data_IF_746232885574
#
_entry.id   IF_746232885574
#
_cell.length_a   1.000
_cell.length_b   1.000
_cell.length_c   1.000
_cell.angle_alpha   90.00
_cell.angle_beta   90.00
_cell.angle_gamma   90.00
#
_symmetry.space_group_name_H-M   'P 1'
#
loop_
_entity.id
_entity.type
_entity.pdbx_description
1 polymer ?
#
# COMPACT_ATOMS: atom_id res chain seq x y z
N UNK A 1 -15.53 -26.92 1.48
CA UNK A 1 -14.38 -25.62 1.54
C UNK A 1 -15.04 -25.88 3.09
N UNK A 2 -13.73 -25.45 3.62
CA UNK A 2 -13.89 -25.18 4.91
C UNK A 2 -14.22 -23.68 5.39
N UNK A 3 -15.43 -23.31 6.23
CA UNK A 3 -15.95 -22.30 6.70
C UNK A 3 -14.75 -21.32 7.31
N UNK A 4 -15.09 -19.98 6.53
CA UNK A 4 -14.55 -19.14 7.30
C UNK A 4 -14.95 -18.27 8.24
N UNK A 5 -14.13 -18.05 9.33
CA UNK A 5 -14.62 -17.63 10.79
C UNK A 5 -14.08 -16.07 10.79
N UNK A 6 -15.25 -15.47 11.30
CA UNK A 6 -15.03 -14.05 11.23
C UNK A 6 -15.44 -13.30 12.65
N UNK A 7 -14.91 -12.49 13.11
CA UNK A 7 -15.33 -11.99 14.37
C UNK A 7 -14.38 -10.66 15.27
N UNK A 8 -14.46 -10.29 15.84
CA UNK A 8 -14.57 -9.11 16.79
C UNK A 8 -13.84 -9.25 18.26
N UNK A 9 -12.80 -8.69 18.06
CA UNK A 9 -12.75 -8.35 19.73
C UNK A 9 -11.61 -6.73 20.12
N UNK A 10 -11.39 -6.79 21.63
CA UNK A 10 -11.00 -5.59 21.77
C UNK A 10 -9.38 -5.87 22.46
N UNK A 11 -8.54 -4.89 21.84
CA UNK A 11 -7.23 -5.23 22.34
C UNK A 11 -6.84 -3.77 22.06
N UNK A 12 -5.65 -3.35 23.43
CA UNK A 12 -4.92 -2.02 23.46
C UNK A 12 -6.09 -0.79 23.53
N UNK A 13 -7.45 -1.03 24.19
CA UNK A 13 -8.12 -0.36 23.40
C UNK A 13 -8.85 -0.01 22.40
N UNK A 14 -8.23 -0.98 21.20
CA UNK A 14 -8.98 -0.37 20.23
C UNK A 14 -9.93 -2.20 19.51
N UNK A 15 -11.03 -1.83 18.73
CA UNK A 15 -11.63 -2.86 18.14
C UNK A 15 -10.96 -3.71 16.83
N UNK A 16 -10.47 -4.88 17.01
CA UNK A 16 -10.25 -5.61 15.76
C UNK A 16 -11.23 -6.39 15.28
N UNK A 17 -11.08 -6.56 14.06
CA UNK A 17 -11.55 -7.46 13.22
C UNK A 17 -11.36 -8.28 12.39
N UNK A 18 -11.45 -9.68 12.48
CA UNK A 18 -10.86 -10.68 12.02
C UNK A 18 -11.94 -11.78 10.98
N UNK A 19 -10.98 -12.14 9.90
CA UNK A 19 -11.20 -13.26 8.56
C UNK A 19 -10.31 -14.25 9.44
N UNK A 20 -10.40 -15.26 9.12
CA UNK A 20 -9.52 -16.47 9.41
C UNK A 20 -9.79 -18.08 8.64
N UNK A 21 -9.35 -18.78 7.82
CA UNK A 21 -9.70 -19.78 7.55
C UNK A 21 -8.50 -21.17 7.88
N UNK A 22 -8.31 -21.96 7.14
CA UNK A 22 -7.01 -22.84 7.61
C UNK A 22 -5.73 -22.49 6.80
N UNK A 23 -5.75 -21.42 6.14
CA UNK A 23 -4.23 -21.05 5.57
C UNK A 23 -3.67 -19.65 5.84
N UNK A 24 -4.72 -18.88 5.99
CA UNK A 24 -4.91 -17.19 6.34
C UNK A 24 -5.35 -16.70 7.43
N UNK A 25 -4.81 -15.87 8.30
CA UNK A 25 -5.74 -15.03 9.39
C UNK A 25 -5.23 -13.80 8.79
N UNK A 26 -6.10 -12.29 8.58
CA UNK A 26 -6.13 -11.18 8.76
C UNK A 26 -6.46 -10.71 9.84
N UNK A 27 -6.35 -9.43 9.91
CA UNK A 27 -6.50 -8.76 11.48
C UNK A 27 -6.92 -6.93 10.89
N UNK A 28 -8.11 -6.52 11.29
CA UNK A 28 -7.95 -4.73 10.39
C UNK A 28 -8.72 -3.84 11.75
N UNK A 29 -7.98 -3.01 11.85
CA UNK A 29 -8.30 -1.66 13.01
C UNK A 29 -9.04 -1.05 11.87
N UNK A 30 -11.13 -1.15 12.47
CA UNK A 30 -11.66 -0.05 11.39
C UNK A 30 -11.67 1.64 12.29
N UNK A 31 -10.96 1.86 13.43
CA UNK A 31 -10.76 2.74 13.94
C UNK A 31 -9.64 3.69 13.16
N UNK A 32 -8.81 3.16 12.67
CA UNK A 32 -7.85 3.33 12.07
C UNK A 32 -7.75 3.51 10.55
N UNK A 33 -8.33 3.84 10.01
CA UNK A 33 -8.01 3.94 8.31
C UNK A 33 -8.73 2.55 8.14
N UNK A 34 -9.42 1.69 9.07
CA UNK A 34 -9.62 0.62 8.13
C UNK A 34 -8.56 -0.27 7.82
N UNK A 35 -7.31 0.11 8.80
CA UNK A 35 -6.18 -0.52 8.71
C UNK A 35 -5.45 -2.10 8.66
N UNK A 36 -5.58 -3.01 7.77
CA UNK A 36 -5.24 -4.15 8.27
C UNK A 36 -3.79 -4.17 9.02
N UNK A 37 -3.69 -5.05 9.96
CA UNK A 37 -2.20 -4.63 10.89
C UNK A 37 -2.01 -6.28 10.63
N UNK A 38 -2.58 -7.56 10.25
CA UNK A 38 -1.97 -8.95 10.74
C UNK A 38 -2.15 -9.25 8.85
N UNK A 39 -1.50 -10.03 8.51
CA UNK A 39 -1.54 -11.33 7.35
C UNK A 39 -0.60 -12.02 7.95
N UNK A 40 -1.25 -13.34 8.03
CA UNK A 40 -0.25 -14.25 8.56
C UNK A 40 -0.62 -15.56 8.21
N UNK A 41 -0.12 -16.64 7.87
CA UNK A 41 0.04 -18.09 7.39
C UNK A 41 -0.13 -19.07 8.64
N UNK A 42 -1.01 -19.64 8.45
CA UNK A 42 -1.90 -20.51 9.54
C UNK A 42 -0.71 -21.66 9.35
N UNK A 43 -0.31 -22.05 8.17
CA UNK A 43 0.96 -23.28 8.08
C UNK A 43 2.46 -22.71 8.79
N UNK A 44 3.13 -21.82 8.63
CA UNK A 44 4.21 -21.24 9.23
C UNK A 44 4.13 -20.30 10.86
N UNK A 45 2.68 -19.69 10.58
CA UNK A 45 2.67 -19.01 11.45
C UNK A 45 3.45 -17.69 11.41
N UNK A 46 3.87 -17.19 10.15
CA UNK A 46 4.76 -15.89 9.71
C UNK A 46 3.41 -15.33 9.69
N UNK A 47 3.81 -13.81 10.17
CA UNK A 47 3.04 -12.33 10.15
C UNK A 47 4.31 -11.79 9.18
N UNK A 48 3.48 -11.68 8.40
CA UNK A 48 3.69 -10.69 7.07
C UNK A 48 3.56 -8.91 6.89
N UNK A 49 2.91 -8.54 7.44
CA UNK A 49 2.90 -7.20 8.00
C UNK A 49 3.89 -6.70 8.54
N UNK A 50 4.57 -5.26 8.71
CA UNK A 50 5.81 -4.54 9.45
C UNK A 50 4.53 -3.99 10.78
N UNK A 51 5.27 -4.49 12.10
CA UNK A 51 4.56 -4.05 13.31
C UNK A 51 4.83 -2.49 13.82
N UNK A 52 3.99 -2.14 14.32
CA UNK A 52 4.25 -0.67 14.86
C UNK A 52 5.99 -0.36 15.35
N UNK A 53 6.22 0.54 14.87
CA UNK A 53 7.36 0.75 14.73
C UNK A 53 7.68 2.18 15.51
N UNK A 54 6.81 2.42 16.48
CA UNK A 54 7.05 3.31 17.38
C UNK A 54 7.13 3.35 18.63
N UNK A 55 8.07 3.61 19.81
CA UNK A 55 8.36 3.40 21.09
C UNK A 55 7.60 2.58 21.33
N UNK A 56 6.60 2.60 22.04
CA UNK A 56 5.33 1.35 22.78
C UNK A 56 5.02 0.36 21.86
N UNK A 57 5.17 -0.08 20.70
CA UNK A 57 4.92 -1.04 19.64
C UNK A 57 3.09 -0.70 19.73
N UNK A 58 2.60 0.15 19.72
CA UNK A 58 1.08 0.32 19.59
C UNK A 58 0.59 0.98 18.61
N UNK A 59 -0.66 0.52 18.79
CA UNK A 59 -1.24 1.13 17.59
C UNK A 59 -2.34 2.19 18.61
N UNK A 60 -1.89 3.60 17.71
CA UNK A 60 -2.98 5.15 18.69
C UNK A 60 -4.14 5.47 17.68
N UNK A 61 -5.20 6.26 17.71
CA UNK A 61 -5.99 6.99 17.08
C UNK A 61 -5.59 7.75 16.45
N UNK A 62 -5.63 8.31 15.19
CA UNK A 62 -4.77 9.34 14.28
C UNK A 62 -5.95 10.33 14.42
N UNK A 63 -5.95 11.47 14.54
CA UNK A 63 -7.09 12.87 14.11
C UNK A 63 -6.72 12.90 12.34
N UNK A 64 -8.01 13.35 12.06
CA UNK A 64 -7.79 13.63 10.35
C UNK A 64 -6.84 14.41 9.71
N UNK A 65 -5.73 14.24 8.92
CA UNK A 65 -5.09 14.28 8.59
C UNK A 65 -3.43 15.01 9.28
N UNK A 66 -3.71 13.96 10.28
CA UNK A 66 -2.45 13.44 11.21
C UNK A 66 -1.41 13.46 10.03
N UNK A 67 0.42 14.02 10.38
CA UNK A 67 1.71 13.61 9.73
C UNK A 67 1.15 12.02 9.80
N UNK A 68 1.93 11.32 8.91
CA UNK A 68 1.99 9.84 8.91
C UNK A 68 3.08 9.27 9.99
N UNK A 69 4.27 10.16 9.57
CA UNK A 69 5.49 9.68 9.96
C UNK A 69 5.48 10.06 11.74
N UNK A 70 4.37 10.58 12.39
CA UNK A 70 4.35 10.90 13.61
C UNK A 70 3.47 10.09 14.58
N UNK A 71 2.49 8.88 13.39
CA UNK A 71 2.32 7.49 14.01
C UNK A 71 2.75 6.53 13.59
N UNK A 72 1.96 5.08 14.38
CA UNK A 72 2.71 4.28 13.38
C UNK A 72 2.71 3.84 11.91
N UNK A 73 4.08 3.70 11.71
CA UNK A 73 4.35 3.83 10.01
C UNK A 73 4.44 2.24 9.79
N UNK A 74 3.58 1.55 9.84
CA UNK A 74 3.01 -0.01 9.64
C UNK A 74 1.83 -0.39 8.70
N UNK A 75 1.79 -1.83 9.13
CA UNK A 75 0.52 -2.64 8.67
C UNK A 75 0.25 -2.53 7.62
N UNK A 76 -1.19 -2.61 6.68
CA UNK A 76 -1.43 -2.03 5.71
C UNK A 76 -2.30 -0.76 5.33
N UNK A 77 -2.06 0.52 5.14
CA UNK A 77 -2.71 1.34 5.31
C UNK A 77 -3.48 1.58 3.51
N UNK A 78 -4.56 2.69 3.39
CA UNK A 78 -5.27 2.75 2.41
C UNK A 78 -4.69 4.46 2.17
N UNK A 79 -4.28 4.74 1.32
CA UNK A 79 -3.79 6.46 0.76
C UNK A 79 -5.10 6.49 0.19
N UNK A 80 -5.69 7.51 0.03
CA UNK A 80 -6.88 8.12 -0.90
C UNK A 80 -7.41 9.84 -0.33
N UNK A 81 -7.43 10.84 -1.68
CA UNK A 81 -7.24 10.61 -3.13
C UNK A 81 -5.65 10.97 -3.28
N UNK A 82 -4.93 10.81 -2.22
CA UNK A 82 -3.29 11.24 -2.76
C UNK A 82 -2.53 10.10 -1.73
N UNK A 83 -1.61 10.21 -2.15
CA UNK A 83 -0.47 9.46 -1.26
C UNK A 83 0.34 11.06 -0.32
N UNK A 84 1.12 12.13 -0.76
CA UNK A 84 1.42 12.85 -0.07
C UNK A 84 0.52 14.36 -0.21
N UNK A 85 0.72 15.19 0.60
CA UNK A 85 0.11 16.02 1.04
C UNK A 85 0.12 16.71 -0.55
N UNK A 86 -1.20 17.22 -0.38
CA UNK A 86 -1.52 17.85 -2.09
C UNK A 86 -2.61 18.97 -1.89
N UNK A 87 -2.25 19.64 -2.93
CA UNK A 87 -3.34 20.78 -3.52
C UNK A 87 -4.38 20.01 -4.57
N UNK A 88 -6.03 20.29 -3.99
CA UNK A 88 -6.52 19.65 -5.43
C UNK A 88 -6.69 20.91 -6.44
N UNK A 89 -5.77 20.81 -7.68
CA UNK A 89 -5.96 21.16 -8.53
C UNK A 89 -7.14 22.21 -8.97
N UNK A 90 -8.40 22.08 -8.86
CA UNK A 90 -9.70 22.21 -9.13
C UNK A 90 -10.64 22.90 -7.97
N UNK A 91 -10.73 24.03 -7.93
CA UNK A 91 -11.44 24.68 -6.88
C UNK A 91 -12.49 24.06 -6.90
N UNK A 92 -13.36 23.98 -5.56
CA UNK A 92 -14.70 22.93 -5.17
C UNK A 92 -15.34 24.19 -4.52
N UNK A 93 -16.93 24.66 -4.98
CA UNK A 93 -17.14 25.78 -4.20
C UNK A 93 -16.51 27.17 -4.05
N UNK A 94 -15.60 27.08 -5.23
CA UNK A 94 -14.95 28.28 -5.12
C UNK A 94 -13.65 28.52 -3.85
N UNK A 95 -13.51 27.12 -3.41
CA UNK A 95 -12.54 26.95 -2.47
C UNK A 95 -11.53 26.60 -2.94
N UNK A 96 -10.36 26.50 -2.28
CA UNK A 96 -8.89 25.78 -2.65
C UNK A 96 -8.93 24.36 -1.43
N UNK A 97 -8.58 22.76 -1.96
CA UNK A 97 -8.81 22.01 -1.40
C UNK A 97 -7.55 21.73 -1.14
N UNK A 98 -7.01 21.46 0.33
CA UNK A 98 -5.85 20.71 0.54
C UNK A 98 -6.46 19.41 0.75
N UNK A 99 -5.72 18.11 0.66
CA UNK A 99 -5.47 16.92 0.79
C UNK A 99 -4.35 17.15 1.87
N UNK A 100 -4.74 15.97 3.00
CA UNK A 100 -3.55 15.76 3.50
C UNK A 100 -2.68 14.73 3.24
N UNK A 101 -1.32 14.63 3.88
CA UNK A 101 -0.14 13.22 3.44
C UNK A 101 -1.00 12.29 4.14
N UNK A 102 -0.95 11.68 3.06
CA UNK A 102 -1.29 10.12 2.60
C UNK A 102 -3.10 10.27 2.68
N UNK A 103 -3.58 10.87 2.22
CA UNK A 103 -5.27 11.53 2.01
C UNK A 103 -5.90 11.02 3.17
N UNK A 104 -7.54 11.31 3.07
CA UNK A 104 -7.97 11.62 4.20
C UNK A 104 -8.37 10.54 5.00
N UNK A 105 -8.19 9.06 4.37
CA UNK A 105 -9.01 7.47 4.76
C UNK A 105 -8.23 6.96 5.72
N UNK A 106 -6.71 7.52 5.74
CA UNK A 106 -6.11 6.37 6.42
C UNK A 106 -6.32 7.09 8.11
N UNK A 107 -6.71 8.35 8.27
CA UNK A 107 -6.71 9.10 9.32
C UNK A 107 -7.90 9.01 10.44
N UNK A 108 -9.00 8.41 9.74
CA UNK A 108 -10.29 8.58 10.44
C UNK A 108 -10.81 7.03 10.85
N UNK A 109 -11.78 7.24 11.70
CA UNK A 109 -12.67 5.48 11.76
C UNK A 109 -13.39 5.50 10.61
N UNK A 110 -13.54 3.75 10.15
CA UNK A 110 -14.41 3.47 8.91
C UNK A 110 -15.24 2.90 9.79
N UNK A 111 -17.05 3.06 8.90
CA UNK A 111 -17.85 2.54 8.98
C UNK A 111 -17.24 0.74 8.91
N UNK A 112 -18.23 -0.35 9.47
CA UNK A 112 -17.90 -1.94 9.32
C UNK A 112 -19.46 -2.56 9.49
N UNK A 113 -18.97 -3.67 9.16
CA UNK A 113 -20.31 -4.65 8.92
C UNK A 113 -19.97 -6.29 8.17
N UNK A 114 -20.48 -6.98 9.32
CA UNK A 114 -20.01 -8.22 8.58
C UNK A 114 -21.29 -9.57 7.64
N UNK A 115 -21.27 -9.31 6.86
CA UNK A 115 -22.40 -10.38 5.62
C UNK A 115 -21.55 -11.23 5.59
N UNK A 116 -22.39 -12.61 6.30
CA UNK A 116 -21.54 -13.70 6.10
C UNK A 116 -20.24 -14.00 6.84
N UNK A 117 -18.98 -14.25 5.88
CA UNK A 117 -17.74 -14.04 5.80
C UNK A 117 -17.28 -12.88 4.89
N UNK A 118 -17.88 -11.83 4.86
CA UNK A 118 -17.75 -10.72 4.08
C UNK A 118 -17.54 -9.52 4.77
N UNK A 119 -16.21 -8.94 5.18
CA UNK A 119 -15.91 -7.46 5.97
C UNK A 119 -16.11 -6.44 4.82
N UNK A 120 -17.03 -5.78 5.27
CA UNK A 120 -17.48 -4.73 4.88
C UNK A 120 -16.99 -3.46 5.52
N UNK A 121 -15.87 -2.41 5.17
CA UNK A 121 -15.81 -1.27 5.43
C UNK A 121 -16.30 0.06 4.34
N UNK A 122 -16.62 1.51 4.66
CA UNK A 122 -16.99 2.50 4.32
C UNK A 122 -16.30 3.67 5.27
N UNK A 123 -16.31 4.68 4.51
CA UNK A 123 -15.97 5.81 4.93
C UNK A 123 -16.39 6.84 3.80
N UNK A 124 -16.89 8.08 4.34
CA UNK A 124 -17.21 9.41 3.64
C UNK A 124 -15.79 10.27 3.54
N UNK A 125 -15.64 10.91 2.28
CA UNK A 125 -14.63 11.96 1.88
C UNK A 125 -15.24 13.26 2.91
N UNK A 126 -14.44 14.11 3.20
CA UNK A 126 -14.33 15.18 4.43
C UNK A 126 -14.10 16.42 3.47
N UNK A 127 -13.32 16.57 2.45
CA UNK A 127 -13.13 17.39 1.84
C UNK A 127 -13.55 17.52 0.34
N UNK A 128 -14.04 16.23 -0.31
CA UNK A 128 -14.77 16.35 -1.24
C UNK A 128 -16.08 15.48 -0.89
N UNK A 129 -16.78 15.34 -1.38
CA UNK A 129 -17.92 14.82 -0.90
C UNK A 129 -18.09 12.85 -1.97
N UNK A 130 -17.47 12.53 -1.45
CA UNK A 130 -17.52 10.77 -1.96
C UNK A 130 -17.55 9.91 -1.19
N UNK A 131 -17.87 8.45 -1.39
CA UNK A 131 -18.48 7.59 -0.65
C UNK A 131 -17.00 6.49 -0.99
N UNK A 132 -16.17 6.15 -0.38
CA UNK A 132 -14.97 5.00 -0.12
C UNK A 132 -15.35 3.58 0.30
N UNK A 133 -15.31 2.85 -0.13
CA UNK A 133 -15.55 1.57 0.28
C UNK A 133 -14.58 0.53 0.10
N UNK A 134 -14.63 -0.71 0.28
CA UNK A 134 -13.43 -1.95 0.62
C UNK A 134 -14.19 -3.26 1.57
N UNK A 135 -14.64 -4.02 0.50
CA UNK A 135 -14.98 -5.55 0.61
C UNK A 135 -13.54 -6.56 1.24
N UNK A 136 -14.21 -7.28 2.06
CA UNK A 136 -12.28 -8.18 2.40
C UNK A 136 -13.15 -9.40 2.51
N UNK A 137 -12.74 -10.72 1.35
CA UNK A 137 -12.99 -12.09 1.91
C UNK A 137 -11.55 -12.71 1.48
N UNK A 138 -11.50 -13.77 2.36
CA UNK A 138 -10.92 -14.94 2.30
C UNK A 138 -11.24 -16.40 1.59
N UNK A 139 -10.58 -16.60 0.10
CA UNK A 139 -11.06 -17.50 -0.67
C UNK A 139 -9.53 -18.63 -0.16
N UNK A 140 -9.27 -19.86 -0.01
CA UNK A 140 -8.53 -20.85 0.26
C UNK A 140 -7.19 -19.82 0.49
N UNK A 141 -6.10 -19.87 -0.11
CA UNK A 141 -5.07 -18.86 0.20
C UNK A 141 -5.05 -17.37 -0.50
N UNK A 142 -5.82 -16.87 -1.18
CA UNK A 142 -6.46 -15.88 -1.21
C UNK A 142 -7.20 -14.75 -0.29
N UNK A 143 -6.38 -13.38 -0.42
CA UNK A 143 -7.81 -12.60 0.20
C UNK A 143 -7.78 -11.93 -0.84
N UNK A 144 -9.36 -11.19 -1.20
CA UNK A 144 -9.35 -10.36 -2.13
C UNK A 144 -9.89 -8.67 -1.27
N UNK A 145 -9.99 -7.57 -2.00
CA UNK A 145 -10.30 -7.03 -1.33
C UNK A 145 -10.68 -6.18 -2.86
N UNK A 146 -12.42 -6.03 -2.77
CA UNK A 146 -12.92 -5.43 -3.68
C UNK A 146 -13.03 -3.75 -2.92
N UNK A 147 -12.85 -2.61 -3.56
CA UNK A 147 -12.75 -0.98 -3.56
C UNK A 147 -13.75 -1.02 -4.63
N UNK A 148 -14.48 0.27 -4.00
CA UNK A 148 -15.68 0.80 -4.54
C UNK A 148 -15.46 2.59 -4.39
N UNK A 149 -15.23 3.49 -5.49
CA UNK A 149 -15.18 4.79 -4.92
C UNK A 149 -16.81 5.15 -5.61
N UNK A 150 -17.76 5.91 -4.85
CA UNK A 150 -18.78 6.69 -5.44
C UNK A 150 -18.63 8.36 -5.27
N UNK A 151 -18.08 9.01 -6.62
CA UNK A 151 -18.60 10.58 -6.40
C UNK A 151 -19.66 11.34 -5.89
N UNK A 152 -20.22 11.75 -5.34
CA UNK A 152 -21.31 12.30 -4.94
C UNK A 152 -21.72 13.72 -5.06
N UNK A 153 -20.35 14.47 -5.86
CA UNK A 153 -20.42 15.66 -6.05
C UNK A 153 -20.99 15.65 -7.62
N UNK A 154 -21.21 17.34 -8.00
CA UNK A 154 -21.59 17.43 -9.40
C UNK A 154 -20.40 17.68 -10.66
N UNK A 155 -19.05 17.20 -10.12
CA UNK A 155 -18.39 17.82 -10.69
C UNK A 155 -17.12 16.34 -10.53
N UNK A 156 -16.01 16.30 -11.70
CA UNK A 156 -15.47 14.91 -11.93
C UNK A 156 -14.44 15.13 -10.52
N UNK A 157 -14.19 13.64 -9.94
CA UNK A 157 -13.12 13.96 -8.98
C UNK A 157 -11.96 13.05 -9.76
N UNK A 158 -10.70 13.82 -9.63
CA UNK A 158 -9.43 13.05 -9.88
C UNK A 158 -8.83 12.64 -8.32
N UNK A 159 -7.94 11.65 -8.52
CA UNK A 159 -8.13 10.47 -7.21
C UNK A 159 -6.77 9.87 -7.66
N UNK A 160 -5.53 9.57 -6.77
CA UNK A 160 -4.83 8.45 -6.38
C UNK A 160 -5.16 7.70 -5.11
N UNK A 161 -5.32 6.22 -5.41
CA UNK A 161 -5.44 5.13 -4.39
C UNK A 161 -4.17 4.36 -4.65
N UNK A 162 -3.36 4.41 -3.81
CA UNK A 162 -2.80 3.33 -3.43
C UNK A 162 -2.88 2.73 -2.33
N UNK A 163 -2.66 1.20 -2.42
CA UNK A 163 -2.69 0.24 -1.55
C UNK A 163 -1.11 0.41 -0.60
N UNK A 164 -1.28 0.07 0.16
CA UNK A 164 0.17 0.83 1.13
C UNK A 164 0.43 -0.33 2.69
N UNK A 165 1.01 -1.57 1.66
CA UNK A 165 1.41 -2.85 2.76
C UNK A 165 3.04 -3.03 3.19
N UNK A 166 3.28 -1.99 4.33
CA UNK A 166 4.56 -2.12 4.76
C UNK A 166 4.40 -3.87 5.11
N UNK A 167 5.82 -4.30 4.57
CA UNK A 167 5.58 -5.82 4.70
C UNK A 167 7.27 -6.02 5.68
N UNK A 168 6.79 -6.82 6.93
CA UNK A 168 7.90 -7.28 7.26
C UNK A 168 8.80 -8.31 6.62
N UNK A 169 9.89 -7.81 6.32
CA UNK A 169 11.30 -8.49 5.37
C UNK A 169 12.67 -8.56 6.28
N UNK A 170 13.24 -9.45 5.79
CA UNK A 170 14.35 -9.28 6.29
C UNK A 170 15.97 -9.67 5.24
N UNK A 171 16.64 -9.61 5.57
CA UNK A 171 17.77 -9.66 4.40
C UNK A 171 18.15 -10.77 3.39
N UNK A 172 17.74 -10.36 2.16
CA UNK A 172 17.79 -11.54 1.25
C UNK A 172 16.84 -12.00 0.69
N UNK A 173 15.19 -11.90 1.70
CA UNK A 173 14.19 -11.75 0.93
C UNK A 173 13.92 -10.96 -0.41
N UNK A 174 12.67 -11.41 -1.11
CA UNK A 174 13.39 -10.67 -3.10
C UNK A 174 12.15 -10.79 -3.26
N UNK A 175 12.15 -9.41 -4.06
CA UNK A 175 10.79 -8.78 -4.86
C UNK A 175 11.03 -8.61 -6.30
N UNK A 176 9.80 -9.47 -6.73
CA UNK A 176 9.42 -9.93 -8.11
C UNK A 176 8.37 -8.95 -8.89
N UNK A 177 8.56 -8.12 -10.01
CA UNK A 177 7.73 -7.68 -10.78
C UNK A 177 7.89 -7.85 -11.56
N UNK A 178 6.41 -7.97 -12.72
CA UNK A 178 6.13 -8.36 -14.22
C UNK A 178 7.55 -8.10 -15.05
N UNK A 179 7.62 -9.08 -15.96
CA UNK A 179 9.15 -9.14 -16.65
C UNK A 179 9.56 -7.48 -17.71
N UNK A 180 8.99 -6.46 -17.59
CA UNK A 180 8.79 -5.49 -18.34
C UNK A 180 9.04 -4.19 -17.33
N UNK A 181 9.64 -4.38 -16.32
CA UNK A 181 9.91 -3.51 -15.30
C UNK A 181 11.26 -3.48 -15.50
N UNK A 182 11.76 -2.32 -16.57
CA UNK A 182 13.52 -1.88 -16.61
C UNK A 182 13.50 -0.39 -16.09
N UNK A 183 12.88 0.10 -15.29
CA UNK A 183 13.00 1.35 -14.92
C UNK A 183 11.89 1.85 -13.81
N UNK A 184 12.35 2.50 -12.76
CA UNK A 184 11.23 3.41 -12.47
C UNK A 184 11.67 4.75 -12.39
N UNK A 185 10.52 5.52 -12.39
CA UNK A 185 10.29 7.13 -11.95
C UNK A 185 10.52 7.07 -10.42
N UNK A 186 11.39 7.99 -10.47
CA UNK A 186 11.54 8.49 -8.89
C UNK A 186 10.85 9.29 -8.40
N UNK A 187 10.39 8.80 -7.61
CA UNK A 187 9.43 9.82 -6.46
C UNK A 187 10.38 10.65 -4.92
N UNK A 188 11.44 9.99 -4.37
CA UNK A 188 11.90 10.50 -3.59
C UNK A 188 13.12 8.97 -3.39
N UNK A 189 14.22 9.85 -2.62
CA UNK A 189 15.26 8.89 -2.00
C UNK A 189 15.65 9.53 -1.10
N UNK A 190 16.22 9.06 -0.18
CA UNK A 190 17.19 9.75 1.18
C UNK A 190 18.58 10.12 0.83
N UNK A 191 19.32 9.82 -0.59
CA UNK A 191 20.24 10.31 -1.06
C UNK A 191 20.09 10.53 -2.26
N UNK A 192 20.71 12.07 -2.59
CA UNK A 192 20.61 12.76 -3.68
C UNK A 192 21.40 11.93 -5.54
N UNK A 193 22.31 11.00 -4.47
CA UNK A 193 23.08 9.94 -5.58
C UNK A 193 22.44 8.88 -6.33
N UNK A 194 20.92 8.52 -5.38
CA UNK A 194 20.48 7.53 -5.99
C UNK A 194 19.06 8.18 -7.07
N UNK A 195 19.24 9.74 -7.33
CA UNK A 195 18.09 10.19 -8.34
C UNK A 195 17.74 11.42 -7.56
N UNK A 196 16.86 12.20 -7.98
CA UNK A 196 16.21 12.96 -7.55
C UNK A 196 14.65 13.02 -8.55
N UNK A 197 13.61 13.66 -7.34
CA UNK A 197 12.27 13.34 -8.41
C UNK A 197 12.23 13.90 -9.53
N UNK A 198 11.61 12.85 -10.19
CA UNK A 198 11.38 12.74 -11.87
C UNK A 198 12.31 12.18 -12.25
N UNK A 199 13.07 12.05 -12.02
CA UNK A 199 14.38 10.48 -12.79
C UNK A 199 14.30 9.32 -13.07
N UNK A 200 14.61 9.01 -13.80
CA UNK A 200 14.21 7.71 -14.31
C UNK A 200 15.48 6.47 -14.19
N UNK A 201 15.17 6.06 -13.15
CA UNK A 201 16.32 4.97 -12.61
C UNK A 201 16.00 3.43 -13.15
N UNK A 202 17.11 3.26 -13.57
CA UNK A 202 17.02 1.66 -13.64
C UNK A 202 16.25 0.54 -12.93
N UNK A 203 16.28 -0.49 -13.13
CA UNK A 203 16.02 -1.46 -12.07
C UNK A 203 16.02 -2.78 -12.54
N UNK A 204 16.97 -3.70 -11.61
CA UNK A 204 16.53 -3.44 -10.17
C UNK A 204 18.43 -2.41 -9.68
N UNK A 205 18.93 -2.59 -10.41
CA UNK A 205 20.42 -1.92 -9.80
C UNK A 205 20.06 -0.91 -10.20
N UNK A 206 20.04 0.11 -8.90
CA UNK A 206 19.29 2.20 -9.08
C UNK A 206 20.72 2.79 -9.00
N UNK A 207 21.57 2.00 -7.86
CA UNK A 207 22.85 3.57 -7.23
C UNK A 207 24.25 2.62 -8.85
N UNK A 208 24.01 3.25 -9.25
CA UNK A 208 25.09 3.31 -10.79
C UNK A 208 26.66 3.68 -9.66
N UNK A 209 26.81 4.10 -8.77
CA UNK A 209 27.95 3.76 -8.17
C UNK A 209 28.32 2.40 -7.75
N UNK A 210 27.78 1.80 -7.29
CA UNK A 210 27.26 0.44 -6.67
C UNK A 210 26.39 -0.91 -7.81
N UNK A 211 26.97 -1.30 -8.72
CA UNK A 211 25.86 -2.20 -9.82
C UNK A 211 26.10 -3.05 -9.28
N UNK A 212 26.97 -3.55 -8.33
CA UNK A 212 26.42 -5.14 -8.12
C UNK A 212 25.01 -5.24 -6.50
N UNK A 213 24.99 -4.08 -6.51
CA UNK A 213 23.63 -3.43 -5.65
C UNK A 213 21.85 -3.64 -6.47
N UNK A 214 21.63 -4.95 -6.24
CA UNK A 214 20.33 -5.34 -6.02
C UNK A 214 19.12 -5.19 -5.15
N UNK A 215 18.84 -4.13 -5.94
CA UNK A 215 17.73 -3.47 -4.71
C UNK A 215 16.21 -4.62 -4.78
N UNK A 216 16.29 -5.09 -6.00
CA UNK A 216 14.93 -6.63 -5.92
C UNK A 216 15.66 -7.66 -4.80
N UNK A 217 16.93 -7.54 -3.90
CA UNK A 217 17.29 -8.04 -2.65
C UNK A 217 16.76 -6.97 -1.71
N UNK A 218 16.63 -7.22 -1.16
CA UNK A 218 16.47 -6.83 0.71
C UNK A 218 17.48 -6.92 0.97
N UNK A 219 17.63 -6.08 0.94
CA UNK A 219 19.69 -5.36 1.88
C UNK A 219 19.44 -5.10 3.08
N UNK A 220 20.93 -5.42 3.86
CA UNK A 220 20.72 -5.29 5.19
C UNK A 220 20.75 -3.62 5.34
N UNK A 221 20.17 -3.81 6.88
CA UNK A 221 20.01 -2.17 7.59
C UNK A 221 20.83 -1.07 7.51
N UNK A 222 22.00 -1.65 7.61
CA UNK A 222 23.22 -0.88 7.76
C UNK A 222 23.28 -0.20 6.56
N UNK A 223 22.63 -0.37 4.78
CA UNK A 223 22.71 -0.19 3.60
C UNK A 223 22.32 1.91 3.84
N UNK A 224 21.74 1.93 5.17
CA UNK A 224 20.93 3.28 5.33
C UNK A 224 20.53 4.33 4.35
N UNK A 225 19.83 3.59 3.54
CA UNK A 225 18.89 4.18 2.39
C UNK A 225 17.68 3.81 2.12
N UNK A 226 16.66 4.30 1.46
CA UNK A 226 15.23 4.41 1.32
C UNK A 226 15.03 5.22 -0.02
N UNK A 227 14.06 4.35 -0.91
CA UNK A 227 13.89 4.82 -2.29
C UNK A 227 12.08 4.80 -2.55
N UNK A 228 11.40 5.81 -2.71
CA UNK A 228 10.02 5.71 -3.71
C UNK A 228 10.35 5.79 -5.15
N UNK A 229 9.85 4.53 -5.78
CA UNK A 229 9.87 4.81 -6.99
C UNK A 229 8.14 4.24 -7.40
N UNK A 230 8.73 4.43 -8.71
CA UNK A 230 7.12 3.99 -9.53
C UNK A 230 7.48 3.24 -10.72
N UNK A 231 6.80 2.27 -11.15
CA UNK A 231 6.35 2.07 -12.18
C UNK A 231 6.04 2.66 -13.52
N UNK A 232 6.29 2.43 -15.03
CA UNK A 232 5.03 2.76 -16.05
C UNK A 232 3.96 2.17 -15.29
N UNK A 233 3.17 2.98 -16.55
CA UNK A 233 1.94 2.29 -16.67
C UNK A 233 1.98 0.78 -17.01
N UNK A 234 1.84 -0.41 -16.82
CA UNK A 234 1.32 -2.00 -16.47
C UNK A 234 0.69 -2.06 -17.94
N UNK A 235 0.54 -3.51 -18.02
CA UNK A 235 -0.68 -4.27 -18.98
C UNK A 235 -1.46 -4.86 -17.85
N UNK A 236 -0.78 -5.40 -16.66
CA UNK A 236 -0.88 -6.24 -15.65
C UNK A 236 -0.05 -5.64 -14.43
N UNK A 237 -0.67 -5.51 -13.25
CA UNK A 237 -0.26 -4.56 -12.34
C UNK A 237 -0.18 -6.16 -11.59
N UNK A 238 1.18 -6.88 -11.45
CA UNK A 238 1.29 -7.81 -10.63
C UNK A 238 2.47 -7.84 -10.23
N UNK A 239 3.09 -8.28 -8.90
CA UNK A 239 4.32 -8.07 -8.39
C UNK A 239 4.23 -9.00 -6.92
N UNK A 240 5.68 -9.30 -6.37
CA UNK A 240 5.68 -10.12 -5.20
C UNK A 240 6.70 -10.29 -4.83
N UNK A 241 6.80 -10.77 -2.96
CA UNK A 241 7.84 -10.86 -2.51
C UNK A 241 7.96 -12.29 -1.70
N UNK A 242 9.37 -13.01 -2.36
CA UNK A 242 9.55 -14.09 -1.27
C UNK A 242 10.33 -14.28 -0.50
N UNK A 243 9.83 -14.64 0.93
CA UNK A 243 10.23 -14.37 2.03
C UNK A 243 11.12 -16.00 2.04
N UNK A 244 12.39 -15.57 2.67
CA UNK A 244 13.41 -16.85 2.59
C UNK A 244 13.32 -17.83 3.45
N UNK A 245 12.99 -16.97 4.82
CA UNK A 245 12.89 -17.53 6.15
C UNK A 245 11.38 -18.26 6.60
N UNK A 246 10.58 -18.37 5.60
CA UNK A 246 9.20 -19.13 5.37
C UNK A 246 8.91 -19.93 4.43
N UNK A 247 9.88 -19.14 3.17
CA UNK A 247 9.55 -20.71 2.12
C UNK A 247 8.09 -20.32 1.34
N UNK A 248 8.28 -19.19 1.84
CA UNK A 248 6.59 -18.53 1.25
C UNK A 248 6.84 -17.32 0.13
N UNK A 249 5.61 -17.04 -0.87
CA UNK A 249 5.64 -15.55 -1.29
C UNK A 249 3.61 -15.01 -0.90
N UNK A 250 4.23 -13.79 -0.85
CA UNK A 250 2.99 -12.74 -0.95
C UNK A 250 2.66 -12.70 -2.19
N UNK A 251 1.91 -12.66 -3.28
CA UNK A 251 1.60 -11.79 -4.73
C UNK A 251 0.44 -11.29 -4.86
N UNK A 252 0.48 -10.08 -5.13
CA UNK A 252 -0.42 -9.22 -5.13
C UNK A 252 -0.60 -8.85 -6.79
N UNK A 253 -1.70 -8.56 -6.87
CA UNK A 253 -2.66 -8.77 -8.45
C UNK A 253 -3.90 -7.67 -8.88
N UNK A 254 -3.67 -6.53 -9.38
CA UNK A 254 -4.50 -5.82 -9.48
C UNK A 254 -5.54 -6.26 -11.17
N UNK A 255 -6.84 -6.27 -11.24
CA UNK A 255 -7.78 -6.67 -12.11
C UNK A 255 -8.11 -5.68 -12.82
N UNK A 256 -8.13 -4.45 -12.43
CA UNK A 256 -8.32 -2.85 -12.79
C UNK A 256 -7.37 -2.56 -13.81
N UNK A 257 -7.35 -2.44 -15.16
CA UNK A 257 -6.62 -1.83 -16.23
C UNK A 257 -6.31 -0.06 -15.65
N UNK A 258 -7.48 0.26 -14.74
CA UNK A 258 -7.50 1.91 -14.57
C UNK A 258 -6.68 1.94 -13.09
N UNK A 259 -6.01 1.16 -12.69
CA UNK A 259 -4.89 0.59 -11.72
C UNK A 259 -3.52 -0.59 -11.91
N UNK A 260 -2.92 0.43 -12.95
CA UNK A 260 -2.13 -0.54 -13.76
C UNK A 260 -0.63 0.16 -13.20
N UNK A 261 -0.37 0.88 -12.06
CA UNK A 261 0.91 1.47 -11.99
C UNK A 261 1.36 0.20 -10.02
N UNK A 262 2.42 0.37 -9.76
CA UNK A 262 3.04 -0.07 -8.95
C UNK A 262 4.26 0.82 -8.35
N UNK A 263 3.77 1.53 -6.92
CA UNK A 263 4.47 1.98 -6.44
C UNK A 263 5.43 1.37 -5.39
N UNK A 264 6.45 1.41 -4.73
CA UNK A 264 7.79 0.73 -4.56
C UNK A 264 8.44 1.26 -3.88
N UNK A 265 7.99 1.35 -2.46
CA UNK A 265 9.28 1.61 -1.02
C UNK A 265 9.97 0.57 -0.60
N UNK A 266 11.07 0.86 -0.86
CA UNK A 266 12.24 0.34 -0.59
C UNK A 266 13.07 0.94 0.62
N UNK A 267 12.86 0.20 1.72
CA UNK A 267 13.50 1.24 3.18
C UNK A 267 14.52 -0.29 3.77
N UNK A 268 15.37 0.31 3.77
CA UNK A 268 17.00 -0.51 4.12
C UNK A 268 17.44 0.73 5.05
N UNK A 269 17.11 1.19 6.01
CA UNK A 269 17.77 1.85 6.95
C UNK A 269 17.70 2.96 6.38
N UNK A 270 16.90 4.06 5.75
CA UNK A 270 17.18 5.04 5.38
C UNK A 270 15.92 6.51 5.81
N UNK A 271 14.91 5.79 6.39
CA UNK A 271 14.03 6.42 6.70
C UNK A 271 13.21 5.71 8.01
N UNK A 272 12.98 6.46 9.26
CA UNK A 272 12.58 7.80 8.77
C UNK A 272 13.67 9.05 9.08
N UNK A 273 14.15 9.91 8.46
CA UNK A 273 15.65 10.45 8.61
C UNK A 273 15.64 10.83 9.37
N UNK A 274 15.04 11.56 10.72
CA UNK A 274 15.88 12.27 11.97
C UNK A 274 14.76 11.00 12.89
N UNK A 275 14.63 9.66 12.89
CA UNK A 275 13.80 8.58 13.55
C UNK A 275 15.78 8.21 13.67
N UNK A 276 15.80 8.11 15.37
CA UNK A 276 16.23 6.70 15.99
C UNK A 276 16.39 5.23 15.26
N UNK A 277 14.95 5.34 15.30
CA UNK A 277 14.81 4.08 14.82
C UNK A 277 14.15 3.92 13.58
N UNK A 278 15.67 3.81 12.80
CA UNK A 278 14.84 3.58 11.17
C UNK A 278 14.53 2.13 10.75
N UNK A 279 13.82 2.52 9.76
CA UNK A 279 12.92 0.89 9.25
C UNK A 279 13.53 0.21 8.66
N UNK A 280 13.53 -1.32 8.61
CA UNK A 280 13.63 -2.26 7.47
C UNK A 280 12.50 -2.77 7.19
N UNK A 281 11.62 -2.11 5.60
CA UNK A 281 10.60 -2.51 5.46
C UNK A 281 10.75 -2.17 3.58
N UNK A 282 9.64 -2.95 3.34
CA UNK A 282 8.98 -3.02 1.68
C UNK A 282 7.89 -2.75 1.65
N UNK A 283 7.45 -1.79 0.34
CA UNK A 283 5.81 -2.03 0.10
C UNK A 283 5.78 -2.12 -1.29
N UNK A 284 4.83 -2.89 -1.71
CA UNK A 284 4.28 -3.29 -3.02
C UNK A 284 2.83 -2.62 -3.05
N UNK A 285 3.19 -1.71 -4.48
CA UNK A 285 1.68 -0.66 -3.84
C UNK A 285 0.84 -0.25 -5.52
N UNK A 286 0.42 -1.52 -5.50
CA UNK A 286 -0.44 -1.21 -6.58
C UNK A 286 -1.67 -0.01 -6.46
N UNK A 287 -1.47 1.10 -7.61
CA UNK A 287 -1.95 2.24 -7.48
C UNK A 287 -2.80 3.15 -9.06
N UNK A 288 -3.21 3.65 -8.42
CA UNK A 288 -4.35 4.34 -10.14
C UNK A 288 -3.40 5.22 -10.74
N UNK A 289 -2.54 5.78 -10.07
CA UNK A 289 -1.54 7.03 -10.70
C UNK A 289 -0.24 7.16 -9.57
N UNK A 290 0.61 7.90 -10.36
CA UNK A 290 1.89 8.67 -9.90
C UNK A 290 2.29 9.73 -10.74
N UNK A 291 3.15 11.03 -9.55
CA UNK A 291 3.62 10.24 -8.28
C UNK A 291 2.90 10.17 -6.97
N UNK A 292 3.67 10.70 -6.11
CA UNK A 292 3.06 10.23 -4.41
C UNK A 292 1.86 11.74 -4.69
N UNK A 293 1.78 13.29 -5.26
CA UNK A 293 0.96 14.29 -5.36
C UNK A 293 -0.10 14.18 -6.19
N UNK A 294 -1.20 14.19 -5.64
CA UNK A 294 -2.35 14.52 -6.70
C UNK A 294 -2.35 15.70 -7.81
N UNK A 295 -1.84 16.83 -7.29
CA UNK A 295 -1.84 17.93 -8.09
C UNK A 295 -0.41 17.34 -9.28
N UNK A 296 0.69 17.21 -9.27
CA UNK A 296 1.58 16.43 -9.73
C UNK A 296 1.07 15.40 -11.02
N UNK A 297 0.23 14.85 -10.50
CA UNK A 297 -0.66 13.10 -11.47
C UNK A 297 -1.15 13.70 -12.03
N UNK A 298 -1.77 15.11 -11.96
CA UNK A 298 -2.71 15.52 -12.41
C UNK A 298 -2.32 16.38 -13.52
N UNK A 299 -1.59 16.95 -13.70
CA UNK A 299 -0.51 17.85 -14.42
C UNK A 299 0.34 17.14 -15.39
N UNK A 300 0.40 15.44 -15.13
CA UNK A 300 1.27 14.68 -15.90
C UNK A 300 0.13 13.98 -16.84
N UNK A 301 -1.14 13.99 -16.37
CA UNK A 301 -2.40 13.30 -17.07
C UNK A 301 -2.04 11.66 -16.45
N UNK A 302 -1.44 11.64 -15.52
CA UNK A 302 -1.68 10.46 -15.31
C UNK A 302 -2.21 10.09 -13.46
N UNK A 303 -3.25 10.75 -12.88
CA UNK A 303 -4.21 10.87 -12.21
C UNK A 303 -5.46 9.83 -12.91
N UNK A 304 -6.04 9.35 -11.54
CA UNK A 304 -7.02 8.40 -12.22
C UNK A 304 -8.47 9.62 -11.42
N UNK A 305 -9.81 9.19 -12.30
CA UNK A 305 -10.70 9.81 -12.73
C UNK A 305 -12.40 9.27 -12.27
N UNK A 306 -13.10 9.85 -11.56
CA UNK A 306 -14.58 9.19 -11.48
C UNK A 306 -14.82 10.49 -11.84
N UNK A 307 -16.43 10.40 -12.87
CA UNK A 307 -17.06 11.08 -13.03
C UNK A 307 -18.35 11.72 -12.09
N UNK A 308 -18.99 12.52 -12.36
CA UNK A 308 -20.14 13.15 -11.89
C UNK A 308 -21.27 11.92 -11.22
N UNK A 309 -21.70 11.97 -10.23
CA UNK A 309 -22.21 10.74 -9.98
C UNK A 309 -22.22 9.01 -10.26
N UNK A 310 -21.07 9.29 -10.83
CA UNK A 310 -19.96 7.72 -11.14
C UNK A 310 -19.81 6.93 -9.75
N UNK A 311 -20.05 5.91 -10.39
CA UNK A 311 -19.46 4.41 -9.16
C UNK A 311 -18.23 4.01 -10.00
N UNK A 312 -16.98 3.93 -9.53
CA UNK A 312 -15.87 3.40 -9.89
C UNK A 312 -15.80 2.03 -8.60
N UNK A 313 -15.20 0.80 -9.66
CA UNK A 313 -14.86 -0.51 -8.44
C UNK A 313 -13.57 -1.22 -9.01
N UNK A 314 -12.86 -1.60 -7.96
CA UNK A 314 -11.75 -2.51 -9.11
C UNK A 314 -11.19 -3.46 -7.88
N UNK A 315 -10.98 -4.14 -7.80
CA UNK A 315 -10.17 -5.47 -7.26
C UNK A 315 -8.41 -5.70 -7.28
N UNK A 316 -8.37 -5.76 -6.07
CA UNK A 316 -6.67 -6.22 -5.41
C UNK A 316 -6.34 -7.27 -4.67
N UNK A 317 -5.96 -8.67 -5.03
CA UNK A 317 -6.02 -10.40 -4.70
C UNK A 317 -4.55 -9.97 -4.58
N UNK A 318 -4.32 -10.39 -3.14
CA UNK A 318 -3.37 -10.93 -2.60
C UNK A 318 -2.99 -12.11 -2.28
N UNK A 319 -2.29 -13.17 -2.83
CA UNK A 319 -2.71 -14.54 -3.03
C UNK A 319 -0.97 -15.28 -1.95
N UNK A 320 -0.89 -16.05 -0.99
CA UNK A 320 -0.01 -16.36 -0.14
C UNK A 320 0.19 -18.03 -1.03
N UNK A 321 1.03 -18.19 -1.40
CA UNK A 321 2.22 -19.13 -2.12
C UNK A 321 3.40 -19.96 -1.63
N UNK A 322 3.43 -20.91 -1.91
CA UNK A 322 4.63 -21.77 -1.15
C UNK A 322 5.64 -21.76 -2.01
N UNK A 323 7.14 -21.37 -2.02
CA UNK A 323 7.81 -21.21 -2.84
C UNK A 323 8.13 -19.72 -3.51
N UNK A 324 9.24 -19.60 -4.85
CA UNK A 324 9.29 -18.64 -5.24
C UNK A 324 8.16 -18.62 -6.32
N UNK A 325 7.55 -17.45 -6.26
CA UNK A 325 6.71 -17.13 -7.59
C UNK A 325 6.59 -17.41 -8.91
N UNK A 326 6.54 -18.24 -9.33
CA UNK A 326 6.73 -18.80 -10.66
C UNK A 326 6.20 -18.41 -12.34
N UNK A 327 5.41 -16.72 -11.76
CA UNK A 327 5.02 -16.29 -13.11
C UNK A 327 5.67 -14.92 -13.41
N UNK A 328 6.59 -14.76 -12.57
CA UNK A 328 7.10 -13.20 -12.20
C UNK A 328 8.57 -13.64 -12.47
N UNK A 329 9.56 -12.35 -13.27
CA UNK A 329 10.76 -12.34 -13.06
C UNK A 329 11.78 -12.52 -12.26
N UNK A 330 12.74 -13.34 -11.62
CA UNK A 330 13.51 -13.12 -11.24
C UNK A 330 14.58 -11.79 -12.04
N UNK A 331 15.05 -11.06 -11.50
CA UNK A 331 16.00 -10.02 -12.32
C UNK A 331 17.26 -10.77 -11.95
N UNK A 332 17.63 -11.85 -10.87
CA UNK A 332 19.29 -11.70 -10.08
C UNK A 332 19.64 -12.95 -11.87
N UNK A 333 21.00 -12.01 -12.17
CA UNK A 333 21.77 -12.95 -12.98
C UNK A 333 22.78 -13.33 -11.87
#
# INVERSE_FOLDING_TARGET
>A
MKKVKTGTYISEGLKHLFLENDKLRIVVLPEIGGKMIRLSSQKTQRQYLLEPQNRNGSYHRPFYGAVFENYDTSGFDECFPTISESVYPFPVNNENIIFPDHGEVWSVPWNYSFTGSILELSVAGKKFNYEFRKEITLQDNQISIRYSLINLYDQPFYYIWSAHPLLKVTPGDQIFLSTNVEQLFLNWASESRLGMFGDKVPWPIIDSKHPRLDYSVVQEKSLAQAIKGFTNRLEESSAAVYFHNSGESLVFESSDPGNNYLGLWLCYGGWPEQGDMKHLTVAIEPCSGRPDTLEEAVRRGEAAVVQSQEKRSWQLDIKLETGVPSKLATHSK
#
